data_IF_948883394083
#
_entry.id   IF_948883394083
#
_cell.length_a   1.000
_cell.length_b   1.000
_cell.length_c   1.000
_cell.angle_alpha   90.00
_cell.angle_beta   90.00
_cell.angle_gamma   90.00
#
_symmetry.space_group_name_H-M   'P 1'
#
loop_
_entity.id
_entity.type
_entity.pdbx_description
1 polymer ?
#
# COMPACT_ATOMS: atom_id res chain seq x y z
N UNK A 1 24.22 20.41 -22.44
CA UNK A 1 24.51 19.78 -21.39
C UNK A 1 24.23 20.18 -19.56
N UNK A 2 23.77 21.40 -19.35
CA UNK A 2 23.19 22.34 -18.17
C UNK A 2 21.75 21.73 -17.59
N UNK A 3 20.96 21.76 -18.57
CA UNK A 3 19.61 20.92 -18.36
C UNK A 3 19.24 19.75 -17.98
N UNK A 4 20.17 18.97 -18.09
CA UNK A 4 20.03 17.34 -17.58
C UNK A 4 20.40 17.68 -16.22
N UNK A 5 21.48 18.15 -15.63
CA UNK A 5 22.60 18.09 -14.44
C UNK A 5 20.98 18.33 -13.64
N UNK A 6 20.79 19.64 -13.84
CA UNK A 6 19.29 20.40 -12.31
C UNK A 6 18.23 19.46 -12.39
N UNK A 7 17.34 18.49 -13.26
CA UNK A 7 16.87 18.09 -13.52
C UNK A 7 17.33 16.58 -12.68
N UNK A 8 18.13 15.88 -12.96
CA UNK A 8 18.39 14.55 -12.19
C UNK A 8 18.66 15.53 -10.72
N UNK A 9 19.21 16.53 -10.56
CA UNK A 9 19.37 16.91 -8.46
C UNK A 9 17.97 17.37 -8.90
N UNK A 10 16.88 17.69 -9.10
CA UNK A 10 15.90 18.07 -8.72
C UNK A 10 14.84 16.89 -8.36
N UNK A 11 15.67 15.74 -8.96
CA UNK A 11 14.77 14.11 -8.62
C UNK A 11 14.96 13.71 -7.60
N UNK A 12 16.37 13.98 -6.91
CA UNK A 12 17.32 13.49 -6.05
C UNK A 12 16.57 14.17 -5.24
N UNK A 13 16.40 15.74 -4.98
CA UNK A 13 15.66 16.20 -3.79
C UNK A 13 14.34 15.36 -3.48
N UNK A 14 13.43 15.01 -4.44
CA UNK A 14 12.33 14.85 -4.63
C UNK A 14 12.17 13.05 -3.81
N UNK A 15 13.37 12.39 -4.25
CA UNK A 15 13.14 11.21 -3.59
C UNK A 15 13.97 11.64 -2.08
N UNK A 16 14.64 12.23 -1.96
CA UNK A 16 14.94 12.47 0.08
C UNK A 16 14.50 13.05 0.40
N UNK A 17 13.46 14.10 0.26
CA UNK A 17 11.44 14.19 0.65
C UNK A 17 11.07 12.80 1.18
N UNK A 18 10.74 12.48 -0.26
CA UNK A 18 10.10 10.77 -0.22
C UNK A 18 10.56 9.78 0.81
N UNK A 19 12.04 9.79 0.93
CA UNK A 19 12.36 8.91 1.98
C UNK A 19 12.40 9.75 2.90
N UNK A 20 12.39 10.57 3.55
CA UNK A 20 12.46 11.41 5.05
C UNK A 20 11.14 11.35 5.37
N UNK A 21 9.91 11.24 4.58
CA UNK A 21 8.49 11.00 4.49
C UNK A 21 8.08 9.37 4.78
N UNK A 22 8.81 8.72 4.01
CA UNK A 22 8.93 7.22 4.11
C UNK A 22 8.64 6.37 6.07
N UNK A 23 8.98 6.94 7.11
CA UNK A 23 8.79 7.18 8.21
C UNK A 23 7.60 6.69 9.12
N UNK A 24 7.28 6.09 10.06
CA UNK A 24 5.85 5.42 10.55
C UNK A 24 5.84 6.73 11.52
N UNK A 25 7.16 7.48 12.56
CA UNK A 25 7.03 8.18 13.02
C UNK A 25 8.06 9.17 12.91
N UNK A 26 7.86 10.68 13.38
CA UNK A 26 8.56 11.92 13.24
C UNK A 26 8.68 12.85 14.37
N UNK A 27 9.77 13.43 14.90
CA UNK A 27 10.31 13.96 15.61
C UNK A 27 9.90 15.50 15.14
N UNK A 28 10.20 16.65 16.02
CA UNK A 28 10.11 17.61 15.54
C UNK A 28 11.29 18.15 14.71
N UNK A 29 12.34 17.57 14.83
CA UNK A 29 13.45 17.75 13.80
C UNK A 29 13.95 17.26 12.38
N UNK A 30 13.16 16.22 12.46
CA UNK A 30 12.85 15.51 11.20
C UNK A 30 11.59 16.64 10.39
N UNK A 31 10.70 17.15 11.46
CA UNK A 31 9.74 17.94 10.54
C UNK A 31 10.00 19.13 10.29
N UNK A 32 11.12 19.48 10.56
CA UNK A 32 11.84 20.49 10.02
C UNK A 32 12.56 20.41 9.09
N UNK A 33 13.26 18.97 8.56
CA UNK A 33 14.04 18.49 7.60
C UNK A 33 13.16 18.35 6.92
N UNK A 34 12.49 17.89 6.58
CA UNK A 34 10.58 17.61 5.60
C UNK A 34 10.42 19.12 5.13
N UNK A 35 10.74 20.28 5.91
CA UNK A 35 9.78 21.60 5.75
C UNK A 35 10.98 21.83 4.77
N UNK A 36 12.62 22.17 5.05
CA UNK A 36 13.60 22.54 4.94
C UNK A 36 13.51 22.07 3.18
N UNK A 37 13.53 20.30 3.06
CA UNK A 37 13.80 19.62 2.39
C UNK A 37 12.44 19.90 1.13
N UNK A 38 11.36 20.08 1.51
CA UNK A 38 10.06 20.54 0.34
C UNK A 38 10.29 21.92 -0.06
N UNK A 39 10.80 22.92 0.55
CA UNK A 39 10.61 24.41 -0.22
C UNK A 39 12.00 24.52 -0.99
N UNK A 40 13.15 23.46 -1.07
CA UNK A 40 14.22 23.31 -1.80
C UNK A 40 13.45 22.60 -3.61
N UNK A 41 12.67 22.35 -3.49
CA UNK A 41 11.78 21.36 -4.57
C UNK A 41 10.96 22.56 -5.61
N UNK A 42 11.64 22.46 -6.98
CA UNK A 42 11.43 23.68 -7.83
C UNK A 42 9.55 22.77 -8.41
N UNK A 43 9.10 23.45 -9.41
CA UNK A 43 7.50 23.09 -10.02
C UNK A 43 7.75 21.90 -10.48
N UNK A 44 8.83 21.78 -10.73
CA UNK A 44 8.67 20.24 -11.68
C UNK A 44 8.86 18.90 -10.69
N UNK A 45 9.89 19.01 -9.95
CA UNK A 45 9.51 18.27 -8.82
C UNK A 45 8.39 18.15 -8.18
N UNK A 46 8.13 19.18 -7.91
CA UNK A 46 6.82 19.37 -7.25
C UNK A 46 5.49 18.41 -7.86
N UNK A 47 5.14 18.62 -9.33
CA UNK A 47 4.30 18.05 -10.15
C UNK A 47 4.41 16.74 -10.18
N UNK A 48 5.82 15.82 -10.48
CA UNK A 48 6.29 14.74 -10.31
C UNK A 48 5.64 13.76 -8.89
N UNK A 49 5.90 14.44 -7.98
CA UNK A 49 6.00 14.01 -6.45
C UNK A 49 4.81 13.19 -6.35
N UNK A 50 3.29 13.59 -6.93
CA UNK A 50 2.36 12.53 -5.88
C UNK A 50 2.44 11.06 -6.93
N UNK A 51 2.72 11.33 -8.28
CA UNK A 51 2.79 9.87 -8.96
C UNK A 51 4.17 9.28 -8.46
N UNK A 52 5.26 9.25 -8.28
CA UNK A 52 6.27 8.72 -7.70
C UNK A 52 5.87 8.71 -6.19
N UNK A 53 5.30 9.01 -5.51
CA UNK A 53 4.75 8.82 -3.91
C UNK A 53 3.77 8.06 -3.96
N UNK A 54 2.94 7.84 -4.85
CA UNK A 54 2.14 6.39 -5.65
C UNK A 54 2.94 5.72 -6.07
N UNK A 55 3.36 5.15 -6.89
CA UNK A 55 4.39 4.48 -7.38
C UNK A 55 5.60 3.71 -6.13
N UNK A 56 5.78 3.97 -5.19
CA UNK A 56 6.50 4.08 -3.95
C UNK A 56 6.20 3.24 -2.58
N UNK A 57 4.24 3.55 -2.94
CA UNK A 57 3.10 3.60 -1.99
C UNK A 57 3.59 4.37 -0.87
N UNK A 58 3.81 5.33 -0.61
CA UNK A 58 4.01 6.32 0.74
C UNK A 58 3.11 7.37 0.39
N UNK A 59 2.43 7.50 -0.83
CA UNK A 59 2.00 8.79 -0.74
C UNK A 59 0.23 9.43 0.44
N UNK A 60 0.25 8.17 1.13
CA UNK A 60 -0.40 8.65 2.77
C UNK A 60 0.21 9.17 3.72
N UNK A 61 1.90 8.71 3.80
CA UNK A 61 2.55 9.27 4.75
C UNK A 61 3.61 10.35 4.37
N UNK A 62 3.64 10.48 3.23
CA UNK A 62 3.99 11.75 2.54
C UNK A 62 3.09 12.74 2.76
N UNK A 63 2.01 12.58 2.53
CA UNK A 63 0.71 13.54 2.96
C UNK A 63 0.64 13.78 4.31
N UNK A 64 0.73 13.02 5.12
CA UNK A 64 0.99 13.41 6.63
C UNK A 64 1.60 13.98 6.87
N UNK A 65 3.29 13.74 6.65
CA UNK A 65 4.52 14.50 6.69
C UNK A 65 4.66 15.74 6.22
N UNK A 66 4.02 16.15 5.25
CA UNK A 66 4.33 17.14 4.86
C UNK A 66 3.22 18.16 5.49
N UNK A 67 1.90 17.79 5.80
CA UNK A 67 0.77 18.19 6.31
C UNK A 67 1.04 18.61 7.95
N UNK A 68 1.80 17.42 8.17
CA UNK A 68 2.29 17.50 9.82
C UNK A 68 4.17 19.28 9.76
N UNK A 69 4.91 18.94 9.01
CA UNK A 69 5.23 19.92 9.00
C UNK A 69 5.23 20.88 8.40
N UNK A 70 4.04 21.51 8.20
CA UNK A 70 3.59 22.77 7.66
C UNK A 70 4.39 22.96 6.22
N UNK A 71 4.93 22.08 5.54
CA UNK A 71 5.41 22.29 4.77
C UNK A 71 5.23 22.65 2.97
N UNK A 72 5.75 23.61 2.49
CA UNK A 72 5.10 24.81 1.38
C UNK A 72 5.04 23.93 0.52
N UNK A 73 4.00 22.42 0.80
CA UNK A 73 3.38 22.24 -1.16
C UNK A 73 2.44 22.70 -1.56
N UNK A 74 2.72 23.07 -3.21
CA UNK A 74 1.54 23.76 -4.06
C UNK A 74 -0.06 23.00 -3.44
N UNK A 75 -0.69 23.69 -3.96
CA UNK A 75 -2.30 23.13 -3.32
C UNK A 75 -2.59 22.02 -4.48
N UNK A 76 -2.34 21.96 -5.25
CA UNK A 76 -2.82 20.71 -6.71
C UNK A 76 -1.78 20.03 -5.76
N UNK A 77 -0.94 20.02 -5.31
CA UNK A 77 0.04 18.78 -5.01
C UNK A 77 -0.57 18.24 -3.63
N UNK A 78 -1.10 18.97 -2.97
CA UNK A 78 -1.73 18.73 -1.49
C UNK A 78 -2.99 17.85 -1.84
N UNK A 79 -3.87 18.79 -3.10
CA UNK A 79 -5.28 17.74 -3.65
C UNK A 79 -5.42 16.56 -4.30
N UNK A 80 -4.20 16.29 -4.97
CA UNK A 80 -3.50 14.81 -5.15
C UNK A 80 -3.24 14.03 -4.58
N UNK A 81 -2.47 14.33 -3.24
CA UNK A 81 -1.77 13.32 -2.57
C UNK A 81 -3.37 13.30 -1.35
N UNK A 82 -3.71 14.35 -1.33
CA UNK A 82 -5.28 13.99 -0.27
C UNK A 82 -6.23 13.39 -0.94
N UNK A 83 -5.99 13.42 -1.99
CA UNK A 83 -7.02 12.27 -3.01
C UNK A 83 -6.69 11.17 -3.11
N UNK A 84 -4.91 10.42 -3.57
CA UNK A 84 -4.64 9.18 -2.76
C UNK A 84 -4.40 8.48 -1.45
N UNK A 85 -4.76 9.73 -0.79
CA UNK A 85 -4.70 9.11 0.76
C UNK A 85 -6.08 8.07 1.12
N UNK A 86 -6.88 9.90 0.52
CA UNK A 86 -8.22 9.22 0.79
C UNK A 86 -8.66 7.44 0.27
N UNK A 87 -8.35 7.45 -0.87
CA UNK A 87 -8.31 6.47 -2.22
C UNK A 87 -7.53 4.83 -1.09
N UNK A 88 -6.61 5.01 -0.51
CA UNK A 88 -6.34 3.78 0.36
C UNK A 88 -6.75 3.91 1.52
N UNK A 89 -7.40 4.42 1.92
CA UNK A 89 -7.85 4.21 3.52
C UNK A 89 -9.52 3.94 2.87
N UNK A 90 -9.75 3.94 2.08
CA UNK A 90 -10.81 3.72 1.62
C UNK A 90 -10.71 1.96 0.87
N UNK A 91 -9.54 1.71 0.31
CA UNK A 91 -9.25 0.51 -0.35
C UNK A 91 -8.75 -0.22 0.85
N UNK A 92 -8.22 -0.08 1.67
CA UNK A 92 -7.91 -0.63 2.56
C UNK A 92 -8.69 -1.21 3.73
N UNK A 93 -9.91 -0.20 4.05
CA UNK A 93 -10.78 -0.52 4.86
C UNK A 93 -11.69 -1.39 4.41
N UNK A 94 -12.29 -1.60 2.85
CA UNK A 94 -12.74 -2.70 1.98
C UNK A 94 -12.24 -3.87 2.16
N UNK A 95 -10.88 -3.71 1.96
CA UNK A 95 -10.18 -5.25 2.01
C UNK A 95 -10.09 -6.04 3.50
N UNK A 96 -10.00 -5.10 4.54
CA UNK A 96 -9.94 -5.38 5.40
C UNK A 96 -11.39 -5.82 6.01
N UNK A 97 -12.11 -5.20 5.92
CA UNK A 97 -13.17 -6.23 5.98
C UNK A 97 -13.69 -7.71 5.35
N UNK A 98 -13.18 -7.81 4.20
CA UNK A 98 -13.22 -8.85 3.54
C UNK A 98 -12.51 -9.99 3.91
N UNK A 99 -10.84 -9.60 4.58
CA UNK A 99 -10.05 -10.29 5.24
C UNK A 99 -10.55 -10.88 6.32
N UNK A 100 -11.28 -9.95 7.32
CA UNK A 100 -12.36 -10.60 7.80
C UNK A 100 -13.22 -11.64 8.14
N UNK A 101 -13.47 -11.70 6.61
CA UNK A 101 -14.86 -12.90 6.70
C UNK A 101 -14.33 -14.07 6.13
N UNK A 102 -12.69 -13.88 5.29
CA UNK A 102 -12.08 -15.16 5.09
C UNK A 102 -11.86 -15.59 6.59
N UNK A 103 -11.01 -14.84 7.13
CA UNK A 103 -10.53 -15.20 8.77
C UNK A 103 -11.48 -15.62 9.70
N UNK A 104 -12.52 -15.51 9.55
CA UNK A 104 -13.74 -16.01 10.28
C UNK A 104 -14.32 -17.65 9.46
N UNK A 105 -14.46 -18.10 8.25
CA UNK A 105 -14.51 -18.86 7.46
C UNK A 105 -13.28 -19.79 7.62
N UNK A 106 -12.21 -19.50 7.34
CA UNK A 106 -11.02 -20.76 7.94
C UNK A 106 -10.99 -20.91 9.63
N UNK A 107 -10.99 -20.15 10.39
CA UNK A 107 -11.55 -20.38 11.45
C UNK A 107 -12.85 -21.34 11.84
N UNK A 108 -13.65 -21.16 11.07
CA UNK A 108 -15.33 -21.89 11.00
C UNK A 108 -14.53 -23.60 10.67
N UNK A 109 -13.38 -23.13 9.28
CA UNK A 109 -13.10 -24.69 9.05
C UNK A 109 -12.24 -25.31 9.67
N UNK A 110 -11.59 -24.84 11.02
CA UNK A 110 -9.99 -25.21 11.93
C UNK A 110 -9.02 -25.24 11.07
N UNK A 111 -9.44 -24.26 9.98
CA UNK A 111 -7.79 -23.54 9.18
C UNK A 111 -7.06 -22.56 10.25
N UNK A 112 -6.08 -22.87 10.81
CA UNK A 112 -5.02 -21.86 11.43
C UNK A 112 -4.50 -21.29 10.32
N UNK A 113 -4.36 -19.74 10.19
CA UNK A 113 -3.92 -19.04 9.47
C UNK A 113 -3.26 -17.78 9.93
N UNK A 114 -2.03 -17.17 9.42
CA UNK A 114 -0.95 -16.03 10.01
C UNK A 114 -1.46 -15.65 8.93
N UNK A 115 -1.85 -13.74 9.07
CA UNK A 115 -1.52 -12.89 7.78
C UNK A 115 -0.54 -12.25 7.68
N UNK A 116 0.14 -12.29 7.05
CA UNK A 116 1.66 -11.74 6.38
C UNK A 116 1.96 -10.14 5.79
N UNK A 117 2.85 -9.62 6.04
CA UNK A 117 3.26 -8.76 4.42
C UNK A 117 2.49 -7.33 5.07
N UNK A 118 1.64 -6.55 4.17
CA UNK A 118 1.33 -5.90 4.06
C UNK A 118 0.24 -5.14 5.60
N UNK A 119 -1.08 -6.42 5.37
CA UNK A 119 -2.26 -6.44 6.11
C UNK A 119 -1.68 -6.80 7.50
N UNK A 120 -0.81 -7.57 7.80
CA UNK A 120 -0.30 -7.63 9.38
C UNK A 120 0.25 -6.11 9.51
N UNK A 121 0.95 -5.48 9.28
CA UNK A 121 1.73 -4.46 9.14
C UNK A 121 1.14 -3.00 9.53
N UNK A 122 0.47 -3.08 8.53
CA UNK A 122 -0.71 -2.13 8.69
C UNK A 122 -1.72 -1.71 9.63
N UNK A 123 -1.75 -3.34 10.72
CA UNK A 123 -2.34 -3.51 11.70
C UNK A 123 -1.28 -3.36 12.92
N UNK A 124 -0.58 -3.94 12.97
CA UNK A 124 0.38 -4.11 14.27
C UNK A 124 1.40 -2.81 14.02
N UNK A 125 1.81 -2.13 13.03
CA UNK A 125 2.63 -1.30 13.10
C UNK A 125 2.32 0.18 12.60
N UNK A 126 1.64 0.29 11.92
CA UNK A 126 1.35 1.41 11.46
C UNK A 126 0.31 2.55 12.37
N UNK A 127 0.04 4.13 12.38
CA UNK A 127 -0.54 4.35 13.45
C UNK A 127 -2.10 4.22 13.08
N UNK A 128 -2.55 4.32 11.63
CA UNK A 128 -3.63 3.85 11.22
C UNK A 128 -3.50 2.96 9.75
N UNK A 129 -4.21 1.78 9.75
CA UNK A 129 -3.81 1.16 8.34
C UNK A 129 -4.21 1.47 6.77
N UNK A 130 -4.82 3.16 6.65
CA UNK A 130 -5.04 3.82 5.86
C UNK A 130 -3.57 4.61 5.24
N UNK A 131 -2.51 4.48 6.11
CA UNK A 131 -1.15 4.99 5.72
C UNK A 131 -0.40 4.10 5.21
N UNK A 132 -0.55 2.73 5.12
CA UNK A 132 0.32 1.44 4.34
C UNK A 132 -1.10 1.27 3.12
N UNK A 133 -0.41 1.74 1.80
CA UNK A 133 -1.01 1.25 0.72
C UNK A 133 -0.84 -0.47 0.34
N UNK A 134 -1.55 -1.35 0.23
CA UNK A 134 -1.88 -2.54 -0.22
C UNK A 134 -2.55 -2.98 -1.20
N UNK A 135 -2.07 -4.15 -1.69
CA UNK A 135 -2.78 -4.45 -3.43
C UNK A 135 -3.45 -5.86 -3.23
N UNK A 136 -2.68 -6.91 -1.98
CA UNK A 136 -3.21 -8.07 -1.95
C UNK A 136 -2.93 -8.13 -0.33
N UNK A 137 -3.52 -9.49 -0.11
CA UNK A 137 -3.47 -10.02 1.17
C UNK A 137 -2.32 -11.47 1.39
N UNK A 138 -1.47 -11.33 2.22
CA UNK A 138 -0.68 -12.82 1.88
C UNK A 138 -1.37 -13.56 3.06
N UNK A 139 -1.80 -14.32 3.13
CA UNK A 139 -2.00 -15.78 4.40
C UNK A 139 -1.26 -16.78 4.09
N UNK A 140 -0.58 -17.09 5.15
CA UNK A 140 0.07 -18.24 5.75
C UNK A 140 -0.71 -19.42 5.85
N UNK A 141 -0.64 -20.86 5.43
CA UNK A 141 -1.72 -21.61 6.28
C UNK A 141 -0.49 -22.75 6.26
N UNK A 142 -1.10 -24.53 7.10
CA UNK A 142 0.00 -25.33 6.58
C UNK A 142 -0.35 -26.14 5.50
N UNK A 143 0.79 -26.59 4.71
CA UNK A 143 0.43 -27.18 3.52
C UNK A 143 -0.75 -28.07 3.32
N UNK A 144 -0.92 -28.66 4.57
CA UNK A 144 -2.35 -29.51 4.73
C UNK A 144 -3.49 -28.90 4.59
N UNK A 145 -3.66 -27.62 5.04
CA UNK A 145 -5.15 -26.92 4.74
C UNK A 145 -4.68 -26.25 3.09
N UNK A 146 -3.71 -26.13 2.74
CA UNK A 146 -3.84 -25.29 1.83
C UNK A 146 -5.14 -25.01 0.56
N UNK A 147 -5.10 -27.01 -0.33
CA UNK A 147 -6.06 -26.90 -1.08
C UNK A 147 -7.83 -26.81 -0.51
N UNK A 148 -8.10 -26.92 0.88
CA UNK A 148 -9.17 -26.51 1.14
C UNK A 148 -9.37 -25.03 1.74
N UNK A 149 -8.21 -23.92 1.73
CA UNK A 149 -8.03 -22.67 2.16
C UNK A 149 -8.98 -22.02 0.70
N UNK A 150 -7.88 -22.85 -0.22
CA UNK A 150 -8.59 -21.90 -1.97
C UNK A 150 -9.94 -22.90 -1.95
N UNK A 151 -10.30 -23.41 -1.31
CA UNK A 151 -11.60 -24.06 -2.54
C UNK A 151 -12.67 -23.13 -1.36
N UNK A 152 -12.38 -22.60 0.09
CA UNK A 152 -13.30 -21.62 0.69
C UNK A 152 -13.35 -20.48 -0.17
N UNK A 153 -12.23 -19.85 -0.37
CA UNK A 153 -12.02 -18.93 -1.03
C UNK A 153 -12.50 -18.73 -2.20
N UNK A 154 -12.59 -19.95 -3.61
CA UNK A 154 -13.90 -20.27 -4.10
C UNK A 154 -15.48 -19.98 -4.17
N UNK A 155 -15.84 -20.99 -2.53
CA UNK A 155 -17.27 -20.63 -2.46
C UNK A 155 -17.45 -19.09 -1.51
N UNK A 156 -16.67 -18.13 -1.13
CA UNK A 156 -16.70 -16.92 -1.41
C UNK A 156 -16.75 -15.79 -2.52
N UNK A 157 -16.36 -16.52 -3.75
CA UNK A 157 -16.67 -15.98 -4.87
C UNK A 157 -15.64 -15.19 -5.52
N UNK A 158 -14.17 -15.83 -4.96
CA UNK A 158 -12.78 -15.65 -5.64
C UNK A 158 -12.11 -16.38 -6.30
N UNK A 159 -12.39 -15.51 -7.81
CA UNK A 159 -11.67 -16.37 -9.11
C UNK A 159 -10.33 -16.28 -8.90
N UNK A 160 -10.11 -18.11 -9.36
CA UNK A 160 -9.06 -18.64 -9.18
C UNK A 160 -8.21 -17.33 -10.62
N UNK A 161 -6.47 -17.57 -10.78
CA UNK A 161 -6.16 -17.17 -11.36
C UNK A 161 -5.96 -17.79 -12.98
N UNK A 162 -5.93 -17.32 -14.11
CA UNK A 162 -5.74 -18.03 -15.47
C UNK A 162 -5.03 -19.29 -15.36
N UNK A 163 -5.25 -20.62 -16.51
CA UNK A 163 -4.21 -21.76 -15.50
C UNK A 163 -2.73 -21.54 -16.37
N UNK A 164 -2.56 -20.39 -16.92
CA UNK A 164 -1.14 -20.19 -17.22
C UNK A 164 0.19 -19.73 -16.07
N UNK A 165 -0.68 -19.39 -14.88
CA UNK A 165 -0.04 -18.94 -13.68
C UNK A 165 0.32 -20.48 -12.74
N UNK A 166 -0.45 -21.45 -13.28
CA UNK A 166 -0.84 -22.35 -12.01
C UNK A 166 0.91 -23.46 -11.85
N UNK A 167 1.74 -23.08 -13.16
CA UNK A 167 2.89 -24.33 -12.94
C UNK A 167 3.84 -23.27 -12.54
N UNK A 168 3.90 -22.90 -11.29
CA UNK A 168 4.98 -22.31 -10.08
C UNK A 168 4.99 -23.09 -9.51
N UNK A 169 6.20 -24.47 -9.24
CA UNK A 169 6.11 -25.27 -8.23
C UNK A 169 6.45 -24.90 -7.26
N UNK A 170 5.91 -25.59 -6.26
CA UNK A 170 5.51 -25.69 -4.89
C UNK A 170 6.22 -24.65 -4.12
N UNK A 171 6.16 -23.11 -4.32
CA UNK A 171 6.36 -21.63 -3.55
C UNK A 171 5.17 -20.59 -3.86
N UNK A 172 4.62 -20.52 -4.26
CA UNK A 172 3.36 -19.75 -4.39
C UNK A 172 2.05 -20.82 -4.91
N UNK A 173 1.55 -20.73 -3.73
CA UNK A 173 -0.04 -20.96 -4.20
C UNK A 173 -1.04 -19.59 -5.16
N UNK A 174 -1.63 -20.18 -5.99
CA UNK A 174 -2.25 -19.15 -6.87
C UNK A 174 -3.19 -17.70 -6.51
N UNK A 175 -2.86 -16.95 -6.62
CA UNK A 175 -3.46 -15.65 -5.78
C UNK A 175 -5.12 -15.76 -6.14
N UNK A 176 -6.03 -15.55 -5.57
CA UNK A 176 -7.43 -15.49 -6.05
C UNK A 176 -7.89 -13.99 -5.47
N UNK A 177 -8.52 -13.26 -6.95
CA UNK A 177 -9.09 -12.22 -6.73
C UNK A 177 -10.86 -11.92 -6.82
N UNK A 178 -11.06 -10.92 -6.13
CA UNK A 178 -12.55 -10.48 -5.79
C UNK A 178 -12.44 -9.21 -6.33
N UNK A 179 -13.46 -8.43 -6.95
CA UNK A 179 -13.68 -7.47 -7.42
C UNK A 179 -15.22 -7.11 -5.69
N UNK A 180 -14.67 -6.31 -5.28
CA UNK A 180 -15.17 -5.48 -4.08
C UNK A 180 -16.06 -4.78 -4.67
N UNK A 181 -17.02 -5.39 -4.97
CA UNK A 181 -18.50 -4.53 -5.47
C UNK A 181 -19.03 -2.93 -5.58
N UNK A 182 -19.34 -2.38 -6.14
CA UNK A 182 -19.29 -0.62 -5.78
C UNK A 182 -18.27 -0.08 -6.01
N UNK A 183 -17.32 -0.46 -4.98
CA UNK A 183 -16.05 0.34 -4.60
C UNK A 183 -15.02 0.53 -5.82
N UNK A 184 -15.13 -0.22 -6.77
CA UNK A 184 -14.12 -0.34 -7.77
C UNK A 184 -12.65 -0.93 -7.40
N UNK A 185 -12.62 -1.43 -6.63
CA UNK A 185 -11.46 -1.94 -5.81
C UNK A 185 -11.42 -3.43 -5.90
N UNK A 186 -10.49 -3.85 -6.05
CA UNK A 186 -9.59 -5.60 -6.39
C UNK A 186 -9.24 -5.55 -4.86
N UNK A 187 -9.82 -7.00 -4.25
CA UNK A 187 -8.96 -7.75 -3.28
C UNK A 187 -8.35 -8.63 -4.16
N UNK A 188 -6.84 -8.73 -3.95
CA UNK A 188 -6.05 -10.07 -4.65
C UNK A 188 -5.21 -10.93 -3.40
N UNK A 189 -5.68 -12.31 -2.88
CA UNK A 189 -5.36 -12.60 -2.16
C UNK A 189 -4.18 -13.97 -2.37
N UNK A 190 -3.24 -14.15 -1.47
CA UNK A 190 -2.09 -14.83 -1.73
C UNK A 190 -1.93 -15.98 -0.92
N UNK A 191 -2.71 -17.51 -1.19
CA UNK A 191 -2.05 -18.33 0.23
C UNK A 191 -1.09 -18.98 -0.08
N UNK A 192 0.17 -19.16 1.06
CA UNK A 192 1.21 -19.56 1.47
C UNK A 192 1.86 -20.82 1.57
#
# INVERSE_FOLDING_TARGET
MLLTDKSTEQDRAAFRLMALCSRITCDAALYERIARQAAALDARAWEMLPHQAETHGIAPLLYTHLKAASAPAPTEVQRALRGLTLRHRLANRARMAELRLILDRFGAAGISVCVLKGAALAHLIYPTPGLRPMRDVDLLVRPSAARRAQRILREMGFAAPPAESADLPDKHMAAASLDLDETGFVLSVEVH
#
